data_IF_491424808662
#
_entry.id   IF_491424808662
#
_cell.length_a   1.000
_cell.length_b   1.000
_cell.length_c   1.000
_cell.angle_alpha   90.00
_cell.angle_beta   90.00
_cell.angle_gamma   90.00
#
_symmetry.space_group_name_H-M   'P 1'
#
loop_
_entity.id
_entity.type
_entity.pdbx_description
1 polymer ?
#
# COMPACT_ATOMS: atom_id res chain seq x y z
N UNK A 1 21.04 18.42 26.86
CA UNK A 1 21.58 17.05 27.28
C UNK A 1 22.11 16.04 26.77
N UNK A 2 23.24 15.92 25.83
CA UNK A 2 24.32 15.26 25.83
C UNK A 2 23.75 14.18 24.59
N UNK A 3 23.87 14.84 23.30
CA UNK A 3 23.78 14.17 21.88
C UNK A 3 24.52 13.00 21.97
N UNK A 4 24.70 11.49 22.33
CA UNK A 4 25.19 10.41 22.22
C UNK A 4 24.16 9.68 21.11
N UNK A 5 24.67 9.82 20.05
CA UNK A 5 24.39 9.00 18.62
C UNK A 5 24.88 7.68 19.16
N UNK A 6 24.53 6.56 19.70
CA UNK A 6 25.19 4.96 19.94
C UNK A 6 25.82 5.06 18.77
N UNK A 7 26.81 4.86 18.70
CA UNK A 7 28.08 4.18 17.11
C UNK A 7 27.21 2.82 17.18
N UNK A 8 26.82 2.02 16.02
CA UNK A 8 26.04 0.96 15.80
C UNK A 8 27.16 -0.14 16.31
N UNK A 9 26.51 -1.14 17.73
CA UNK A 9 27.40 -2.34 18.23
C UNK A 9 27.52 -3.42 17.16
N UNK A 10 28.93 -3.52 17.25
CA UNK A 10 28.49 -5.21 15.86
C UNK A 10 27.44 -5.71 16.11
N UNK A 11 26.94 -6.00 14.96
CA UNK A 11 25.61 -6.98 14.72
C UNK A 11 24.25 -5.93 14.41
N UNK A 12 24.28 -4.39 14.44
CA UNK A 12 23.37 -4.28 14.43
C UNK A 12 23.05 -4.06 12.71
N UNK A 13 21.47 -3.79 12.34
CA UNK A 13 20.59 -3.77 11.07
C UNK A 13 20.12 -2.65 11.08
N UNK A 14 20.35 -2.13 9.97
CA UNK A 14 19.39 -0.82 9.00
C UNK A 14 18.20 -1.48 8.61
N UNK A 15 16.88 -0.74 9.25
CA UNK A 15 16.04 -1.30 8.52
C UNK A 15 15.22 0.47 7.66
N UNK A 16 15.34 0.42 6.54
CA UNK A 16 14.78 0.90 5.06
C UNK A 16 12.91 1.09 5.61
N UNK A 17 12.28 2.33 5.93
CA UNK A 17 11.07 2.13 5.66
C UNK A 17 10.77 3.04 4.14
N UNK A 18 10.31 2.13 3.29
CA UNK A 18 10.02 3.07 1.65
C UNK A 18 8.37 3.51 2.03
N UNK A 19 7.91 4.59 2.53
CA UNK A 19 6.98 4.87 2.43
C UNK A 19 6.31 6.00 2.09
N UNK A 20 4.95 6.13 1.86
CA UNK A 20 4.76 7.65 1.25
C UNK A 20 3.40 8.17 2.34
N UNK A 21 3.19 7.09 3.36
CA UNK A 21 2.10 7.83 4.20
C UNK A 21 3.20 8.20 5.62
N UNK A 22 2.20 9.23 6.20
CA UNK A 22 2.22 9.81 7.70
C UNK A 22 3.46 8.93 8.38
N UNK A 23 4.55 9.26 8.87
CA UNK A 23 5.46 8.99 10.12
C UNK A 23 4.72 8.32 11.22
N UNK A 24 3.86 7.93 11.33
CA UNK A 24 2.80 7.31 12.19
C UNK A 24 3.15 6.00 12.45
N UNK A 25 3.30 5.41 10.97
CA UNK A 25 3.18 3.97 10.68
C UNK A 25 4.86 3.31 10.32
N UNK A 26 5.87 4.21 10.57
CA UNK A 26 7.10 3.82 10.15
C UNK A 26 8.28 4.43 11.65
N UNK A 27 7.44 4.45 13.10
CA UNK A 27 8.06 4.55 14.22
C UNK A 27 8.66 2.98 14.31
N UNK A 28 9.45 2.65 14.26
CA UNK A 28 10.39 2.78 14.51
C UNK A 28 11.90 1.73 13.94
N UNK A 29 13.05 2.28 14.01
CA UNK A 29 13.94 1.60 13.67
C UNK A 29 15.43 1.31 14.73
N UNK A 30 15.45 0.21 15.63
CA UNK A 30 16.12 -0.36 16.48
C UNK A 30 17.90 -0.54 15.38
N UNK A 31 19.22 0.17 15.78
CA UNK A 31 20.29 -0.64 15.93
C UNK A 31 20.53 -1.90 16.93
N UNK A 32 19.71 -3.05 16.92
CA UNK A 32 20.01 -4.11 18.08
C UNK A 32 19.83 -5.59 17.11
N UNK A 33 20.94 -5.58 17.88
CA UNK A 33 20.71 -7.68 18.16
C UNK A 33 19.20 -8.10 18.06
N UNK A 34 19.45 -8.78 17.06
CA UNK A 34 17.72 -9.51 16.90
C UNK A 34 18.20 -10.85 17.23
N UNK A 35 18.13 -10.95 18.74
CA UNK A 35 18.16 -12.34 19.47
C UNK A 35 16.94 -12.53 20.33
N UNK A 36 16.86 -13.49 19.63
CA UNK A 36 15.21 -14.48 20.07
C UNK A 36 14.71 -14.15 21.28
N UNK A 37 13.93 -12.81 22.09
CA UNK A 37 13.16 -12.85 22.93
C UNK A 37 12.57 -11.51 23.02
N UNK A 38 13.09 -10.59 21.91
CA UNK A 38 12.97 -8.83 22.36
C UNK A 38 11.65 -8.53 21.28
N UNK A 39 10.33 -8.41 22.47
CA UNK A 39 9.16 -8.11 21.51
C UNK A 39 9.85 -6.91 20.99
N UNK A 40 9.51 -6.73 19.83
CA UNK A 40 9.60 -5.83 18.61
C UNK A 40 8.72 -4.08 18.99
N UNK A 41 9.54 -3.91 20.02
CA UNK A 41 9.44 -2.40 20.48
C UNK A 41 10.42 -2.09 19.41
N UNK A 42 10.33 -1.33 18.65
CA UNK A 42 11.15 -0.53 17.43
C UNK A 42 10.95 0.69 18.20
N UNK A 43 12.17 1.12 18.54
CA UNK A 43 12.97 2.74 19.06
C UNK A 43 13.75 3.17 18.56
N UNK A 44 13.92 4.33 18.02
CA UNK A 44 14.14 5.51 17.81
C UNK A 44 13.89 6.60 16.36
N UNK A 45 14.21 7.88 16.39
CA UNK A 45 14.36 8.30 15.69
C UNK A 45 15.57 8.26 15.01
N UNK A 46 14.79 7.92 13.72
CA UNK A 46 15.75 8.37 12.31
C UNK A 46 14.71 9.45 11.41
N UNK A 47 14.95 10.83 11.37
CA UNK A 47 13.74 11.16 10.66
C UNK A 47 13.54 10.22 9.85
N UNK A 48 11.72 10.06 10.08
CA UNK A 48 11.16 9.19 8.69
C UNK A 48 11.73 9.59 6.95
N UNK A 49 12.11 8.38 6.59
CA UNK A 49 12.52 8.77 4.99
C UNK A 49 11.10 8.62 4.11
N UNK A 50 10.78 10.12 4.13
CA UNK A 50 9.66 10.32 3.55
C UNK A 50 9.99 10.15 1.95
N UNK A 51 9.30 9.25 1.12
CA UNK A 51 9.57 9.60 -0.24
C UNK A 51 9.74 11.13 -0.75
N UNK A 52 10.20 11.55 -1.70
CA UNK A 52 10.44 13.14 -1.80
C UNK A 52 8.75 13.44 -2.35
N UNK A 53 8.86 14.87 -2.28
CA UNK A 53 7.18 15.29 -2.85
C UNK A 53 6.16 14.91 -1.73
N UNK A 54 6.60 14.17 -0.66
CA UNK A 54 5.45 13.46 0.46
C UNK A 54 5.97 14.16 1.93
N UNK A 55 4.78 15.02 2.48
CA UNK A 55 5.09 15.57 3.69
C UNK A 55 6.40 16.79 3.71
N UNK A 56 7.06 16.19 4.84
CA UNK A 56 8.63 17.67 4.79
C UNK A 56 9.80 17.75 3.84
N UNK A 57 9.26 16.52 2.87
CA UNK A 57 10.48 16.50 1.57
C UNK A 57 10.26 17.04 0.63
N UNK A 58 10.19 17.71 0.68
CA UNK A 58 9.93 18.96 -0.58
C UNK A 58 11.48 19.68 -1.27
N UNK A 59 11.35 18.80 -2.32
CA UNK A 59 12.57 19.70 -3.68
C UNK A 59 12.99 21.03 -3.46
N UNK A 60 11.70 21.91 -3.34
CA UNK A 60 11.51 23.15 -3.96
C UNK A 60 11.00 23.61 -2.38
N UNK A 61 11.50 23.00 -1.42
CA UNK A 61 11.83 24.06 -0.08
C UNK A 61 9.50 23.95 0.62
N UNK A 62 8.66 24.36 -0.54
CA UNK A 62 7.37 24.02 -0.12
C UNK A 62 6.37 23.17 -1.16
N UNK A 63 5.49 22.64 -0.49
CA UNK A 63 4.23 21.91 -1.32
C UNK A 63 3.87 23.00 -2.52
N UNK A 64 3.71 24.37 -2.21
CA UNK A 64 3.42 25.07 -2.86
C UNK A 64 4.01 25.56 -4.09
N UNK A 65 5.16 25.72 -3.79
CA UNK A 65 6.52 25.65 -5.01
C UNK A 65 6.60 24.61 -5.83
N UNK A 66 6.74 22.86 -5.16
CA UNK A 66 6.82 21.65 -5.62
C UNK A 66 6.15 21.27 -6.89
N UNK A 67 4.43 21.54 -6.18
CA UNK A 67 3.57 21.64 -7.46
C UNK A 67 2.71 22.57 -7.93
N UNK A 68 3.40 23.25 -8.43
CA UNK A 68 3.51 24.58 -9.30
C UNK A 68 3.18 24.92 -10.49
N UNK A 69 3.94 23.69 -11.36
CA UNK A 69 3.93 23.07 -12.74
C UNK A 69 4.79 21.59 -12.96
N UNK A 70 4.44 21.24 -13.87
CA UNK A 70 5.29 20.34 -14.71
C UNK A 70 6.65 20.12 -14.33
N UNK A 71 7.35 21.78 -14.82
CA UNK A 71 9.11 20.90 -14.50
C UNK A 71 9.40 20.99 -13.44
N UNK A 72 8.59 21.46 -11.76
CA UNK A 72 9.11 21.19 -10.64
C UNK A 72 8.23 19.84 -10.38
N UNK A 73 7.40 19.22 -10.76
CA UNK A 73 6.75 17.69 -10.59
C UNK A 73 7.43 17.10 -11.31
N UNK A 74 8.52 17.03 -12.60
CA UNK A 74 9.07 16.32 -13.07
C UNK A 74 10.31 15.44 -12.89
N UNK A 75 10.65 15.47 -11.38
CA UNK A 75 11.39 15.00 -10.53
C UNK A 75 10.73 14.17 -9.30
N UNK A 76 9.29 14.17 -9.38
CA UNK A 76 8.52 13.40 -8.84
C UNK A 76 8.09 11.84 -9.62
N UNK A 77 9.33 11.30 -9.51
CA UNK A 77 9.18 9.90 -10.17
C UNK A 77 9.91 8.70 -9.04
N UNK A 78 9.32 7.42 -9.14
CA UNK A 78 9.76 6.18 -8.27
C UNK A 78 11.80 5.95 -8.38
N UNK A 79 11.96 6.36 -9.75
CA UNK A 79 13.36 6.13 -9.98
C UNK A 79 14.25 7.04 -9.41
N UNK A 80 13.66 8.07 -9.13
CA UNK A 80 14.35 9.19 -8.19
C UNK A 80 14.39 9.03 -6.77
N UNK A 81 12.87 8.50 -6.53
CA UNK A 81 12.96 8.05 -4.61
C UNK A 81 13.67 6.72 -4.39
N UNK A 82 13.51 5.74 -5.23
CA UNK A 82 15.09 4.77 -5.25
C UNK A 82 16.29 5.18 -5.04
N UNK A 83 16.68 6.28 -5.97
CA UNK A 83 18.18 6.53 -5.71
C UNK A 83 18.48 7.55 -4.32
N UNK A 84 17.53 8.63 -3.99
CA UNK A 84 17.26 8.87 -2.72
C UNK A 84 17.11 7.69 -1.84
N UNK A 85 16.79 7.44 -1.71
CA UNK A 85 16.90 5.96 -0.36
C UNK A 85 18.48 5.30 -0.69
N UNK A 86 19.20 5.02 -2.01
CA UNK A 86 19.81 4.59 -2.32
C UNK A 86 21.34 5.70 -1.35
N UNK A 87 21.44 7.07 -1.91
CA UNK A 87 22.49 7.65 -1.59
C UNK A 87 21.95 8.08 -0.16
N UNK A 88 21.10 8.54 0.43
CA UNK A 88 20.99 8.57 1.63
C UNK A 88 21.27 7.11 3.36
N UNK A 89 21.02 5.98 2.67
CA UNK A 89 21.69 4.64 3.01
C UNK A 89 23.09 4.97 3.25
N UNK A 90 23.76 4.75 1.38
CA UNK A 90 24.99 5.31 1.80
C UNK A 90 25.88 6.31 2.86
N UNK A 91 25.39 7.29 3.11
CA UNK A 91 25.45 8.55 3.35
C UNK A 91 25.47 8.59 4.96
N UNK A 92 24.58 7.25 5.36
CA UNK A 92 23.67 7.16 6.43
C UNK A 92 25.24 6.37 7.57
N UNK A 93 25.42 5.36 6.56
CA UNK A 93 26.19 4.33 6.95
C UNK A 93 27.90 5.00 7.14
N UNK A 94 28.09 5.91 6.44
CA UNK A 94 29.46 6.84 6.19
C UNK A 94 29.70 7.18 7.35
N UNK A 95 28.56 8.12 7.81
CA UNK A 95 27.94 9.01 8.87
C UNK A 95 27.76 8.72 9.91
N UNK A 96 27.65 7.27 10.15
CA UNK A 96 27.68 6.15 11.73
C UNK A 96 28.67 5.22 11.78
N UNK A 97 29.64 5.21 10.87
CA UNK A 97 30.19 4.36 10.75
C UNK A 97 30.39 2.65 10.16
N UNK A 98 28.95 2.37 10.36
CA UNK A 98 28.22 1.51 10.06
C UNK A 98 28.53 0.70 8.63
N UNK A 99 29.51 1.19 7.90
CA UNK A 99 29.40 0.54 6.44
C UNK A 99 29.22 -1.27 6.42
N UNK A 100 29.47 -1.97 7.22
CA UNK A 100 29.23 -3.51 7.35
C UNK A 100 27.69 -3.53 8.23
N UNK A 101 27.18 -2.80 8.75
CA UNK A 101 25.50 -3.55 8.85
C UNK A 101 24.89 -3.62 7.50
N UNK A 102 24.39 -4.60 7.73
CA UNK A 102 22.90 -5.13 6.99
C UNK A 102 22.59 -4.49 6.86
N UNK A 103 21.44 -4.09 5.48
CA UNK A 103 20.33 -3.38 5.41
C UNK A 103 19.21 -3.88 4.53
N UNK A 104 18.24 -3.77 5.09
CA UNK A 104 16.80 -4.44 4.52
C UNK A 104 15.60 -3.10 4.29
N UNK A 105 14.62 -3.10 3.28
CA UNK A 105 13.90 -2.76 2.54
C UNK A 105 12.33 -2.85 3.68
N UNK A 106 11.84 -2.34 3.85
CA UNK A 106 10.56 -2.67 4.45
C UNK A 106 9.65 -1.53 3.74
N UNK A 107 8.58 -1.83 2.85
CA UNK A 107 7.34 -1.14 3.10
C UNK A 107 6.10 -1.91 2.44
N UNK A 108 4.98 -1.10 2.16
CA UNK A 108 3.56 -1.72 2.54
C UNK A 108 3.04 -0.98 1.18
N UNK A 109 2.20 -1.32 0.50
CA UNK A 109 1.51 -0.84 -1.07
C UNK A 109 2.33 -0.84 -1.72
N UNK A 110 2.43 0.85 -2.07
CA UNK A 110 3.27 1.36 -3.51
C UNK A 110 4.95 1.11 -1.99
N UNK A 111 4.85 1.65 -1.31
CA UNK A 111 6.36 1.38 -0.39
C UNK A 111 6.86 -0.31 -0.44
N UNK A 112 5.57 -1.24 -0.78
CA UNK A 112 6.40 -2.32 -1.00
C UNK A 112 6.46 -2.65 -2.34
N UNK A 113 6.22 -2.02 -3.43
CA UNK A 113 6.78 -1.74 -4.70
C UNK A 113 7.68 -1.45 -4.51
N UNK A 114 8.33 -0.19 -4.18
CA UNK A 114 9.35 0.50 -3.65
C UNK A 114 10.61 -0.53 -3.23
N UNK A 115 10.28 -1.17 -2.25
CA UNK A 115 11.15 -2.01 -1.44
C UNK A 115 11.57 -2.91 -2.24
N UNK A 116 10.79 -3.83 -3.13
CA UNK A 116 11.48 -5.03 -4.13
C UNK A 116 11.82 -4.36 -4.95
N UNK A 117 11.79 -3.45 -5.88
CA UNK A 117 12.83 -2.37 -6.78
C UNK A 117 14.26 -2.11 -6.35
N UNK A 118 13.60 -1.73 -5.02
CA UNK A 118 15.39 -1.01 -4.69
C UNK A 118 16.21 -2.37 -4.22
N UNK A 119 15.80 -3.45 -3.67
CA UNK A 119 16.12 -4.55 -3.23
C UNK A 119 16.45 -5.16 -4.69
N UNK A 120 15.76 -5.11 -5.48
CA UNK A 120 16.29 -5.37 -7.06
C UNK A 120 17.22 -4.57 -7.56
N UNK A 121 17.37 -3.12 -8.05
CA UNK A 121 18.20 -2.62 -8.68
C UNK A 121 19.22 -2.08 -7.88
N UNK A 122 19.44 -2.07 -6.75
CA UNK A 122 20.57 -1.90 -5.32
C UNK A 122 20.90 -2.81 -4.34
N UNK A 123 20.48 -3.81 -5.15
CA UNK A 123 21.37 -4.90 -4.28
C UNK A 123 22.62 -5.01 -3.43
N UNK A 124 23.39 -4.69 -3.48
CA UNK A 124 24.90 -3.75 -2.70
C UNK A 124 24.27 -2.96 -1.70
N UNK A 125 23.29 -2.37 -1.70
CA UNK A 125 22.72 -1.33 -0.76
C UNK A 125 22.13 -1.99 0.17
N UNK A 126 21.32 -2.88 0.04
CA UNK A 126 20.37 -3.39 1.39
C UNK A 126 20.36 -5.03 0.92
N UNK A 127 20.36 -5.76 1.63
CA UNK A 127 20.31 -7.52 1.91
C UNK A 127 19.40 -8.53 1.40
N UNK A 128 18.14 -7.32 1.62
CA UNK A 128 16.93 -7.82 1.53
C UNK A 128 15.44 -7.22 1.57
N UNK A 129 14.56 -7.76 0.76
CA UNK A 129 13.60 -6.99 0.85
C UNK A 129 11.87 -7.32 1.75
N UNK A 130 11.21 -6.64 2.39
CA UNK A 130 10.11 -7.25 3.14
C UNK A 130 8.65 -6.03 2.21
N UNK A 131 8.39 -6.59 1.27
CA UNK A 131 7.45 -6.55 0.15
C UNK A 131 6.10 -6.85 0.14
N UNK A 132 5.48 -5.90 1.42
CA UNK A 132 4.18 -6.01 2.06
C UNK A 132 2.88 -5.33 1.30
N UNK A 133 1.66 -6.17 0.76
CA UNK A 133 0.61 -5.70 -0.13
C UNK A 133 1.46 -5.04 -1.39
N UNK A 134 2.30 -5.37 -2.06
CA UNK A 134 3.41 -4.61 -2.87
C UNK A 134 2.34 -4.97 -4.44
N UNK A 135 1.35 -4.11 -5.06
CA UNK A 135 0.80 -4.67 -6.24
C UNK A 135 1.52 -4.74 -7.47
N UNK A 136 2.64 -5.16 -7.68
CA UNK A 136 4.20 -5.37 -9.13
C UNK A 136 2.93 -5.48 -9.95
N UNK A 137 2.44 -6.70 -10.21
CA UNK A 137 1.73 -6.98 -11.52
C UNK A 137 0.32 -6.41 -11.77
N UNK A 138 0.42 -4.84 -11.26
CA UNK A 138 -0.74 -4.44 -11.70
C UNK A 138 -0.79 -3.48 -12.43
N UNK A 139 0.07 -3.36 -13.84
CA UNK A 139 0.46 -2.64 -14.48
C UNK A 139 0.45 -3.80 -16.03
N UNK A 140 -0.24 -2.78 -16.98
CA UNK A 140 -0.35 -3.66 -18.19
C UNK A 140 -1.91 -4.16 -18.24
N UNK A 141 -1.74 -5.89 -18.86
CA UNK A 141 -3.00 -6.49 -19.20
C UNK A 141 -2.24 -7.80 -18.18
N UNK A 142 -1.38 -7.81 -17.26
CA UNK A 142 -0.01 -8.38 -16.71
C UNK A 142 -1.52 -9.17 -15.94
N UNK A 143 -2.06 -8.30 -14.89
CA UNK A 143 -3.49 -8.42 -13.99
C UNK A 143 -4.67 -8.42 -14.52
N UNK A 144 -6.27 -8.82 -14.81
CA UNK A 144 -6.86 -8.30 -15.04
C UNK A 144 -7.59 -7.32 -14.35
N UNK A 145 -8.23 -6.45 -15.26
CA UNK A 145 -8.59 -4.48 -14.92
C UNK A 145 -9.57 -5.20 -13.70
N UNK A 146 -10.29 -5.82 -13.79
CA UNK A 146 -11.34 -6.10 -12.60
C UNK A 146 -10.76 -7.13 -11.03
N UNK A 147 -9.83 -7.38 -11.19
CA UNK A 147 -9.19 -8.24 -10.01
C UNK A 147 -9.29 -7.21 -8.78
N UNK A 148 -9.02 -6.49 -8.49
CA UNK A 148 -9.45 -5.74 -7.27
C UNK A 148 -10.96 -5.42 -7.15
N UNK A 149 -11.75 -4.82 -7.65
CA UNK A 149 -13.52 -5.11 -7.74
C UNK A 149 -13.66 -6.47 -7.30
N UNK A 150 -13.36 -7.45 -8.31
CA UNK A 150 -13.97 -8.61 -7.99
C UNK A 150 -13.28 -8.93 -6.37
N UNK A 151 -12.32 -9.13 -5.82
CA UNK A 151 -11.74 -8.96 -4.34
C UNK A 151 -12.60 -8.29 -3.29
N UNK A 152 -13.18 -7.23 -3.80
CA UNK A 152 -13.76 -6.27 -3.10
C UNK A 152 -15.37 -6.70 -2.91
N UNK A 153 -15.69 -7.82 -4.20
CA UNK A 153 -17.18 -8.22 -4.05
C UNK A 153 -17.06 -9.04 -3.25
N UNK A 154 -15.64 -10.38 -3.40
CA UNK A 154 -15.58 -11.38 -2.66
C UNK A 154 -15.82 -10.88 -0.95
N UNK A 155 -15.21 -10.32 -0.60
CA UNK A 155 -15.23 -9.67 0.91
C UNK A 155 -16.17 -9.43 1.36
N UNK A 156 -17.31 -8.19 0.23
CA UNK A 156 -18.89 -8.10 0.64
C UNK A 156 -19.51 -9.40 0.65
N UNK A 157 -19.60 -10.46 -0.20
CA UNK A 157 -20.21 -11.70 -0.65
C UNK A 157 -20.97 -12.14 0.97
N UNK A 158 -20.27 -11.95 1.76
CA UNK A 158 -20.64 -12.61 2.93
C UNK A 158 -21.73 -11.57 3.47
N UNK A 159 -22.34 -12.09 4.38
CA UNK A 159 -23.88 -11.95 4.61
C UNK A 159 -23.87 -10.71 5.11
N UNK A 160 -23.03 -10.16 5.59
CA UNK A 160 -23.23 -9.32 6.59
C UNK A 160 -23.96 -7.30 6.20
N UNK A 161 -23.77 -7.44 4.90
CA UNK A 161 -24.52 -6.41 4.00
C UNK A 161 -25.96 -6.88 4.21
N UNK A 162 -26.20 -8.16 3.95
CA UNK A 162 -27.56 -8.09 4.04
C UNK A 162 -28.22 -8.31 5.56
N UNK A 163 -27.30 -9.19 6.10
CA UNK A 163 -27.56 -9.31 7.31
C UNK A 163 -27.73 -7.79 8.31
N UNK A 164 -27.67 -6.68 7.95
CA UNK A 164 -27.15 -5.34 8.34
C UNK A 164 -28.48 -4.97 7.87
N UNK A 165 -28.73 -4.96 7.10
CA UNK A 165 -30.39 -4.49 6.05
C UNK A 165 -30.93 -5.31 6.95
N UNK A 166 -31.13 -6.87 7.41
CA UNK A 166 -32.41 -6.98 7.96
C UNK A 166 -32.64 -6.54 9.60
N UNK A 167 -31.35 -6.90 9.86
CA UNK A 167 -31.31 -5.69 11.75
C UNK A 167 -31.73 -4.73 11.63
N UNK A 168 -31.56 -3.44 10.19
CA UNK A 168 -32.46 -2.24 10.56
C UNK A 168 -33.47 -2.51 9.96
N UNK A 169 -34.41 -3.64 9.22
CA UNK A 169 -35.95 -3.24 8.67
C UNK A 169 -36.23 -3.92 10.30
N UNK A 170 -36.01 -4.82 10.91
CA UNK A 170 -36.53 -5.62 12.06
C UNK A 170 -36.41 -4.77 12.98
N UNK A 171 -34.97 -3.65 13.29
CA UNK A 171 -35.27 -2.72 13.98
C UNK A 171 -36.35 -1.93 14.15
N UNK A 172 -36.25 -1.35 12.62
CA UNK A 172 -37.51 -0.12 12.39
C UNK A 172 -38.61 -0.81 12.48
N UNK A 173 -38.76 -2.12 12.43
CA UNK A 173 -40.36 -2.47 13.05
C UNK A 173 -40.58 -3.02 14.07
N UNK A 174 -39.42 -2.96 15.01
CA UNK A 174 -39.83 -3.83 16.28
C UNK A 174 -40.22 -2.27 16.92
N UNK A 175 -39.49 -0.84 16.90
CA UNK A 175 -39.48 0.30 17.49
C UNK A 175 -40.60 1.25 16.52
N UNK A 176 -41.06 1.04 15.34
CA UNK A 176 -42.08 1.53 14.85
C UNK A 176 -43.79 2.32 15.88
N UNK A 177 -43.10 3.23 16.97
CA UNK A 177 -43.62 3.65 17.50
C UNK A 177 -44.04 5.64 17.70
N UNK A 178 -45.05 5.95 17.84
CA UNK A 178 -45.09 7.50 17.67
C UNK A 178 -44.16 7.89 18.89
N UNK A 179 -43.79 9.08 18.74
CA UNK A 179 -43.80 10.25 17.42
C UNK A 179 -42.55 9.41 16.34
N UNK A 180 -41.87 8.94 16.44
CA UNK A 180 -40.89 8.72 15.97
C UNK A 180 -41.09 7.63 14.15
N UNK A 181 -42.00 6.70 14.24
CA UNK A 181 -42.46 6.13 12.76
C UNK A 181 -41.01 5.90 12.43
N UNK A 182 -40.14 4.75 12.55
CA UNK A 182 -39.17 4.70 11.80
C UNK A 182 -39.43 3.68 10.79
N UNK A 183 -40.38 3.22 10.21
CA UNK A 183 -40.47 2.43 9.32
C UNK A 183 -41.50 3.80 8.39
N UNK A 184 -41.96 4.39 8.63
CA UNK A 184 -42.91 5.28 7.85
C UNK A 184 -41.83 6.06 7.47
N UNK A 185 -40.62 6.57 8.07
CA UNK A 185 -39.13 7.12 7.94
C UNK A 185 -38.81 6.50 6.68
N UNK A 186 -38.31 5.66 6.81
CA UNK A 186 -37.21 4.56 5.85
C UNK A 186 -38.07 4.28 4.42
N UNK A 187 -39.29 3.91 4.64
CA UNK A 187 -40.05 4.37 3.04
C UNK A 187 -40.20 5.57 2.29
N UNK A 188 -40.10 6.61 2.87
CA UNK A 188 -40.40 8.00 2.79
C UNK A 188 -38.91 8.27 1.76
N UNK A 189 -38.07 7.84 2.87
CA UNK A 189 -36.55 8.01 2.27
C UNK A 189 -36.18 7.53 1.00
N UNK A 190 -36.63 5.56 1.22
CA UNK A 190 -36.79 5.43 -0.15
C UNK A 190 -37.49 5.62 -0.98
N UNK A 191 -39.05 5.72 -1.26
CA UNK A 191 -39.76 6.83 -2.03
C UNK A 191 -39.45 8.14 -2.08
N UNK A 192 -38.73 8.66 -1.99
CA UNK A 192 -38.59 9.84 -1.80
C UNK A 192 -36.84 10.35 -2.80
N UNK A 193 -36.40 9.30 -3.15
CA UNK A 193 -35.41 9.10 -4.09
C UNK A 193 -35.84 9.43 -5.37
N UNK A 194 -34.69 10.56 -6.32
CA UNK A 194 -35.42 11.30 -7.57
C UNK A 194 -35.58 9.83 -8.27
N UNK A 195 -36.85 10.65 -9.31
CA UNK A 195 -36.98 9.44 -10.49
C UNK A 195 -35.80 8.87 -11.54
N UNK A 196 -35.82 7.60 -11.82
CA UNK A 196 -34.28 7.17 -12.24
C UNK A 196 -33.37 6.85 -11.28
N UNK A 197 -33.57 6.84 -10.01
CA UNK A 197 -32.29 6.67 -8.84
C UNK A 197 -32.19 5.00 -9.29
N UNK A 198 -31.47 4.30 -8.74
CA UNK A 198 -31.14 2.94 -9.23
C UNK A 198 -31.82 1.96 -7.57
N UNK A 199 -31.54 1.08 -7.39
CA UNK A 199 -32.13 -0.26 -6.17
C UNK A 199 -30.76 0.66 -4.90
N UNK A 200 -30.08 0.50 -5.17
CA UNK A 200 -28.79 0.46 -4.53
C UNK A 200 -28.97 1.95 -4.35
N UNK A 201 -29.28 3.38 -5.11
CA UNK A 201 -29.35 4.47 -4.23
C UNK A 201 -30.55 4.65 -3.79
N UNK A 202 -31.52 4.07 -3.87
CA UNK A 202 -32.82 4.07 -2.94
C UNK A 202 -32.32 3.19 -1.96
N UNK A 203 -31.57 2.29 -1.73
CA UNK A 203 -31.35 1.57 -0.50
C UNK A 203 -30.18 2.72 0.29
N UNK A 204 -29.17 3.51 -0.45
CA UNK A 204 -28.62 4.55 0.19
C UNK A 204 -29.58 4.98 1.00
N UNK A 205 -30.18 6.37 0.02
CA UNK A 205 -31.36 6.89 0.61
C UNK A 205 -32.20 6.25 1.96
N UNK A 206 -32.68 4.95 2.12
CA UNK A 206 -33.07 4.72 3.29
C UNK A 206 -32.71 4.48 4.17
N UNK A 207 -30.97 4.14 4.13
CA UNK A 207 -30.13 4.28 5.30
C UNK A 207 -29.86 5.67 6.05
N UNK A 208 -29.56 6.24 4.59
CA UNK A 208 -29.83 8.05 5.31
C UNK A 208 -30.88 8.52 6.19
N UNK A 209 -32.11 8.17 5.59
CA UNK A 209 -33.30 8.30 6.42
C UNK A 209 -33.45 7.56 7.78
N UNK A 210 -32.66 6.40 7.90
CA UNK A 210 -32.84 5.75 9.37
C UNK A 210 -31.91 6.16 10.25
N UNK A 211 -30.85 6.83 10.49
CA UNK A 211 -29.36 6.35 10.99
C UNK A 211 -28.77 8.22 11.48
N UNK A 212 -29.96 9.12 10.90
CA UNK A 212 -28.92 10.23 11.18
C UNK A 212 -28.20 10.99 10.39
N UNK A 213 -27.28 12.35 10.32
CA UNK A 213 -27.18 13.00 9.61
C UNK A 213 -26.48 12.69 8.60
N UNK A 214 -26.25 13.22 7.12
CA UNK A 214 -26.31 12.99 5.90
C UNK A 214 -24.74 12.42 5.45
N UNK A 215 -23.83 11.42 5.70
CA UNK A 215 -22.66 11.32 4.99
C UNK A 215 -22.92 11.44 3.40
N UNK A 216 -23.06 12.05 3.01
CA UNK A 216 -22.72 13.16 1.85
C UNK A 216 -21.33 13.30 1.70
N UNK A 217 -20.12 12.66 2.16
CA UNK A 217 -19.15 12.58 1.96
C UNK A 217 -18.57 11.70 0.43
N UNK A 218 -19.30 11.86 -0.50
CA UNK A 218 -19.45 10.79 -1.39
C UNK A 218 -17.50 11.36 -2.02
N UNK A 219 -16.62 10.74 -2.14
CA UNK A 219 -15.15 10.79 -2.37
C UNK A 219 -15.80 10.53 -3.65
N UNK A 220 -15.77 11.43 -4.96
CA UNK A 220 -15.57 11.03 -6.52
C UNK A 220 -14.22 10.95 -6.33
N UNK A 221 -13.51 9.74 -6.62
CA UNK A 221 -12.37 9.55 -7.34
C UNK A 221 -11.82 9.83 -8.93
N UNK A 222 -12.43 10.73 -9.11
CA UNK A 222 -11.96 11.55 -10.46
C UNK A 222 -10.84 12.48 -9.75
N UNK A 223 -9.57 12.39 -10.41
CA UNK A 223 -8.50 13.08 -10.02
C UNK A 223 -8.97 14.85 -10.27
N UNK A 224 -9.18 15.05 -8.87
CA UNK A 224 -9.55 16.65 -9.00
C UNK A 224 -8.53 17.27 -8.42
N UNK A 225 -7.81 16.16 -7.40
CA UNK A 225 -6.38 17.32 -7.29
C UNK A 225 -5.52 17.26 -7.56
N UNK A 226 -4.58 18.06 -7.76
CA UNK A 226 -3.07 18.29 -7.75
C UNK A 226 -2.29 17.80 -7.28
N UNK A 227 -2.59 16.40 -6.52
CA UNK A 227 -1.46 15.81 -5.36
C UNK A 227 -0.38 15.43 -5.92
N UNK A 228 0.30 14.54 -4.83
CA UNK A 228 1.53 13.82 -5.00
C UNK A 228 1.29 12.07 -5.93
N UNK A 229 0.25 11.91 -4.98
CA UNK A 229 -0.03 10.49 -5.71
C UNK A 229 -0.80 10.80 -7.27
N UNK A 230 -1.24 11.62 -7.49
CA UNK A 230 -2.84 12.05 -8.95
C UNK A 230 -1.44 12.21 -9.81
N UNK A 231 -0.07 12.91 -9.59
CA UNK A 231 0.83 13.11 -10.49
C UNK A 231 1.55 11.93 -10.63
N UNK A 232 2.10 10.83 -9.57
CA UNK A 232 2.60 9.36 -10.23
C UNK A 232 1.68 8.84 -10.82
N UNK A 233 0.32 8.41 -10.73
CA UNK A 233 -0.52 7.84 -11.64
C UNK A 233 -0.86 8.24 -12.80
N UNK A 234 -0.63 9.79 -13.09
CA UNK A 234 -0.36 10.36 -14.62
C UNK A 234 0.62 10.39 -15.09
N UNK A 235 1.85 9.25 -14.64
CA UNK A 235 3.00 9.76 -15.52
C UNK A 235 3.61 8.39 -15.44
N UNK A 236 3.74 7.53 -14.47
CA UNK A 236 4.22 6.21 -13.88
C UNK A 236 3.85 5.14 -13.83
N UNK A 237 2.54 5.31 -12.55
CA UNK A 237 1.95 4.41 -11.38
C UNK A 237 0.36 4.40 -12.18
N UNK A 238 0.50 3.81 -14.14
CA UNK A 238 -0.66 3.42 -14.40
C UNK A 238 -1.27 2.38 -14.79
N UNK A 239 -1.92 2.29 -13.36
CA UNK A 239 -2.62 0.83 -12.97
C UNK A 239 -3.85 1.05 -13.30
N UNK A 240 -4.36 -0.22 -14.47
CA UNK A 240 -5.66 0.06 -15.17
C UNK A 240 -6.77 -0.65 -14.49
N UNK A 241 -7.20 0.01 -13.16
CA UNK A 241 -8.13 -0.64 -12.21
C UNK A 241 -9.32 0.00 -12.80
N UNK A 242 -10.61 -1.55 -13.25
CA UNK A 242 -11.79 -0.56 -13.68
C UNK A 242 -12.57 -2.01 -13.16
N UNK A 243 -14.20 -1.51 -13.02
CA UNK A 243 -14.98 -2.49 -12.96
C UNK A 243 -15.91 -3.60 -14.07
N UNK A 244 -15.16 -4.36 -13.79
CA UNK A 244 -15.65 -5.44 -15.14
C UNK A 244 -17.19 -5.74 -15.16
N UNK A 245 -17.92 -6.39 -16.33
CA UNK A 245 -19.32 -6.65 -16.69
C UNK A 245 -19.65 -7.50 -16.04
N UNK A 246 -20.51 -7.50 -14.49
CA UNK A 246 -21.30 -8.34 -14.23
C UNK A 246 -20.64 -9.31 -13.38
N UNK A 247 -19.52 -9.03 -13.15
CA UNK A 247 -18.04 -10.32 -12.03
C UNK A 247 -17.99 -9.36 -10.98
N UNK A 248 -18.62 -8.35 -10.48
CA UNK A 248 -18.57 -7.62 -9.42
C UNK A 248 -19.74 -6.99 -8.83
N UNK A 249 -20.02 -6.75 -7.21
CA UNK A 249 -20.92 -5.60 -6.96
C UNK A 249 -21.22 -4.38 -7.50
N UNK A 250 -20.16 -4.32 -8.73
CA UNK A 250 -20.33 -2.85 -8.58
C UNK A 250 -20.85 -2.16 -10.24
N UNK A 251 -21.72 -1.35 -10.26
CA UNK A 251 -22.04 -0.99 -11.53
C UNK A 251 -20.95 -1.21 -12.76
N UNK A 252 -20.88 -1.46 -13.87
CA UNK A 252 -19.75 -1.57 -15.50
C UNK A 252 -18.96 -0.36 -15.21
N UNK A 253 -18.02 -0.22 -14.95
CA UNK A 253 -16.77 0.94 -15.48
C UNK A 253 -15.59 0.31 -15.60
N UNK A 254 -15.19 -0.11 -16.66
CA UNK A 254 -14.00 -0.62 -17.22
C UNK A 254 -13.16 0.73 -17.37
N UNK A 255 -11.59 0.26 -17.08
CA UNK A 255 -10.42 1.50 -17.46
C UNK A 255 -10.41 1.78 -18.86
N UNK A 256 -10.33 2.96 -18.96
CA UNK A 256 -10.52 3.24 -20.60
C UNK A 256 -8.98 4.42 -20.16
N UNK A 257 -8.58 4.14 -20.59
CA UNK A 257 -6.72 5.02 -21.08
C UNK A 257 -7.33 6.43 -21.76
N UNK A 258 -7.70 6.34 -22.82
CA UNK A 258 -8.17 7.70 -23.60
C UNK A 258 -9.08 8.48 -22.47
N UNK A 259 -9.89 8.11 -21.63
CA UNK A 259 -10.37 9.22 -20.67
C UNK A 259 -9.17 9.47 -19.39
N UNK A 260 -8.41 8.88 -19.20
CA UNK A 260 -7.44 8.89 -17.95
C UNK A 260 -6.31 9.75 -18.83
N UNK A 261 -5.95 9.69 -19.84
CA UNK A 261 -4.94 10.15 -20.64
C UNK A 261 -5.22 11.69 -20.44
N UNK A 262 -6.71 12.09 -21.14
CA UNK A 262 -7.34 13.36 -21.01
C UNK A 262 -7.58 14.24 -19.63
N UNK A 263 -7.47 13.06 -18.56
CA UNK A 263 -7.98 13.77 -17.42
C UNK A 263 -6.04 14.38 -16.75
N UNK A 264 -5.55 13.44 -17.46
CA UNK A 264 -4.12 14.01 -16.80
C UNK A 264 -3.37 15.02 -17.62
N UNK A 265 -3.81 14.90 -18.81
CA UNK A 265 -3.49 16.23 -19.77
C UNK A 265 -4.02 17.92 -19.02
N UNK A 266 -5.32 17.44 -18.42
CA UNK A 266 -5.95 18.46 -17.94
C UNK A 266 -5.86 19.14 -16.57
N UNK A 267 -5.14 18.03 -15.79
CA UNK A 267 -4.65 18.26 -14.53
C UNK A 267 -3.10 18.86 -14.73
N UNK A 268 -2.24 18.37 -15.29
CA UNK A 268 -0.77 18.88 -14.96
C UNK A 268 -0.06 19.02 -16.73
N UNK A 269 -0.76 18.79 -18.01
CA UNK A 269 -0.46 18.97 -19.07
C UNK A 269 0.47 17.81 -19.33
N UNK A 270 0.60 16.39 -18.85
CA UNK A 270 1.22 15.20 -19.03
C UNK A 270 0.62 14.07 -19.61
N UNK A 271 1.33 13.51 -20.45
CA UNK A 271 0.65 12.20 -21.31
C UNK A 271 1.29 10.80 -20.37
N UNK A 272 0.52 10.12 -19.56
CA UNK A 272 0.87 9.05 -19.11
C UNK A 272 1.81 8.10 -20.02
N UNK A 273 2.32 7.52 -19.52
CA UNK A 273 3.48 6.29 -20.17
C UNK A 273 3.04 5.02 -19.46
N UNK A 274 2.20 4.11 -19.64
CA UNK A 274 1.75 2.74 -19.31
C UNK A 274 2.69 2.07 -19.29
N UNK A 275 3.23 2.11 -20.18
CA UNK A 275 4.59 0.78 -20.30
C UNK A 275 5.85 1.36 -19.61
N UNK A 276 6.30 2.33 -19.08
CA UNK A 276 7.03 2.60 -18.18
C UNK A 276 7.02 2.19 -16.89
N UNK A 277 6.63 1.16 -16.02
CA UNK A 277 7.27 0.17 -15.13
C UNK A 277 7.00 -1.09 -15.88
N UNK A 278 6.79 -1.15 -16.58
CA UNK A 278 6.87 -2.23 -16.75
C UNK A 278 8.19 -2.45 -17.48
N UNK A 279 8.86 -1.65 -18.63
CA UNK A 279 10.44 -1.73 -19.17
C UNK A 279 11.57 -1.83 -18.21
N UNK A 280 10.54 -0.78 -16.90
CA UNK A 280 11.51 -0.21 -15.81
C UNK A 280 12.21 -1.73 -15.42
N UNK A 281 11.13 -2.14 -14.86
CA UNK A 281 10.99 -3.48 -13.25
C UNK A 281 10.72 -4.77 -13.53
N UNK A 282 10.39 -4.98 -14.93
CA UNK A 282 10.07 -6.46 -15.76
C UNK A 282 8.86 -7.00 -16.25
N UNK A 283 8.24 -5.61 -16.43
CA UNK A 283 6.54 -6.50 -16.59
C UNK A 283 6.44 -7.63 -17.02
N UNK A 284 5.73 -7.86 -17.93
CA UNK A 284 5.09 -9.31 -18.30
C UNK A 284 6.39 -10.52 -18.00
N UNK A 285 7.21 -10.30 -17.63
CA UNK A 285 8.51 -11.12 -17.64
C UNK A 285 8.78 -10.74 -16.38
N UNK A 286 8.53 -10.36 -15.68
CA UNK A 286 8.92 -9.97 -14.19
C UNK A 286 8.60 -11.45 -12.99
N UNK A 287 8.53 -12.52 -13.41
CA UNK A 287 9.15 -13.74 -13.08
C UNK A 287 10.89 -14.07 -12.95
N UNK A 288 10.76 -14.14 -14.82
CA UNK A 288 11.69 -14.14 -14.99
C UNK A 288 13.09 -13.27 -14.65
N UNK A 289 12.54 -11.89 -14.72
CA UNK A 289 13.29 -10.97 -14.17
C UNK A 289 13.89 -10.71 -12.93
N UNK A 290 12.75 -11.06 -11.90
CA UNK A 290 12.82 -11.38 -10.34
C UNK A 290 13.66 -12.84 -10.18
N UNK A 291 13.52 -13.90 -10.78
CA UNK A 291 13.60 -15.38 -10.37
C UNK A 291 15.55 -15.01 -11.07
N UNK A 292 15.73 -14.52 -12.05
CA UNK A 292 17.10 -14.51 -12.80
C UNK A 292 17.96 -13.43 -12.18
N UNK A 293 17.37 -12.05 -11.69
CA UNK A 293 18.52 -10.86 -11.23
C UNK A 293 17.96 -10.36 -9.34
N UNK A 294 17.15 -10.97 -9.24
CA UNK A 294 16.84 -10.82 -7.85
C UNK A 294 16.96 -12.20 -6.64
N UNK A 295 17.30 -11.19 -5.51
CA UNK A 295 17.21 -12.32 -4.60
C UNK A 295 16.73 -11.60 -3.04
N UNK A 296 16.31 -13.00 -2.38
CA UNK A 296 16.06 -11.68 -1.17
C UNK A 296 14.69 -11.06 -0.93
N UNK A 297 13.66 -11.80 -1.11
CA UNK A 297 12.19 -11.04 -1.64
C UNK A 297 11.49 -11.41 -0.87
N UNK A 298 10.82 -10.84 0.27
CA UNK A 298 9.62 -11.69 1.03
C UNK A 298 8.65 -10.62 -0.01
N UNK A 299 7.56 -10.92 -0.54
CA UNK A 299 6.34 -10.51 -0.82
C UNK A 299 5.58 -11.14 -0.25
N UNK A 300 4.83 -10.21 0.95
CA UNK A 300 3.87 -10.67 1.47
C UNK A 300 2.40 -10.16 1.39
N UNK A 301 1.15 -10.79 1.00
CA UNK A 301 0.08 -10.34 1.22
C UNK A 301 -1.06 -11.05 1.95
N UNK A 302 -2.67 -10.01 2.61
CA UNK A 302 -3.63 -10.85 2.60
C UNK A 302 -4.63 -10.61 1.73
N UNK A 303 -4.77 -12.12 1.55
CA UNK A 303 -6.38 -12.41 0.53
C UNK A 303 -7.44 -11.33 0.65
N UNK A 304 -7.70 -10.73 1.71
CA UNK A 304 -8.92 -10.09 1.90
C UNK A 304 -8.20 -8.16 1.40
N UNK A 305 -6.98 -7.86 1.30
CA UNK A 305 -6.33 -7.06 0.31
C UNK A 305 -6.86 -7.21 -1.40
N UNK A 306 -7.64 -6.06 -1.73
CA UNK A 306 -7.75 -6.14 -2.75
C UNK A 306 -6.60 -6.04 -4.21
N UNK A 307 -5.87 -5.38 -3.37
CA UNK A 307 -4.04 -5.31 -4.06
C UNK A 307 -3.49 -6.57 -3.91
N UNK A 308 -4.05 -7.70 -3.44
CA UNK A 308 -3.13 -9.19 -3.28
C UNK A 308 -3.69 -9.51 -5.26
N UNK A 309 -4.78 -9.47 -5.64
CA UNK A 309 -5.08 -9.55 -6.80
C UNK A 309 -4.08 -9.02 -8.07
N UNK A 310 -3.11 -7.95 -8.04
CA UNK A 310 -1.75 -7.88 -8.75
C UNK A 310 -0.32 -7.93 -7.72
N UNK A 311 -0.54 -8.44 -6.63
CA UNK A 311 0.76 -9.09 -5.41
C UNK A 311 1.34 -10.81 -6.19
N UNK A 312 2.65 -10.83 -6.07
CA UNK A 312 3.04 -11.70 -5.86
C UNK A 312 2.52 -12.97 -4.71
N UNK A 313 1.86 -13.95 -5.48
CA UNK A 313 1.03 -15.18 -4.60
C UNK A 313 1.72 -16.59 -4.38
N UNK A 314 2.95 -16.44 -5.64
CA UNK A 314 3.60 -17.85 -5.32
C UNK A 314 5.04 -17.63 -5.35
N UNK A 315 5.72 -18.85 -4.71
CA UNK A 315 7.59 -18.32 -4.76
C UNK A 315 7.96 -18.40 -6.47
N UNK A 316 9.10 -17.55 -6.27
CA UNK A 316 9.38 -17.17 -7.55
C UNK A 316 10.97 -18.32 -7.61
N UNK A 317 11.31 -17.81 -6.24
CA UNK A 317 12.58 -18.78 -6.13
C UNK A 317 13.22 -19.38 -4.85
N UNK A 318 13.99 -19.75 -4.59
CA UNK A 318 14.13 -20.13 -3.01
C UNK A 318 14.45 -19.04 -1.95
N UNK A 319 14.36 -17.82 -2.84
CA UNK A 319 15.15 -16.40 -2.17
C UNK A 319 13.87 -15.33 -2.12
N UNK A 320 13.15 -15.76 -3.62
CA UNK A 320 11.61 -15.18 -3.41
C UNK A 320 10.85 -15.55 -3.28
N UNK A 321 10.12 -15.37 -1.93
CA UNK A 321 8.83 -16.03 -1.72
C UNK A 321 8.02 -14.85 -1.48
N UNK A 322 6.51 -15.80 -0.90
CA UNK A 322 5.32 -15.68 -1.28
C UNK A 322 4.80 -16.12 0.02
N UNK A 323 4.85 -14.97 0.94
CA UNK A 323 3.67 -14.99 2.37
C UNK A 323 2.76 -14.72 2.64
N UNK A 324 1.76 -15.54 2.24
CA UNK A 324 0.12 -14.36 2.51
C UNK A 324 -0.42 -15.38 3.28
N UNK A 325 -1.56 -14.65 3.89
CA UNK A 325 -3.06 -15.17 4.57
C UNK A 325 -4.15 -14.94 4.25
N UNK A 326 -4.95 -15.80 4.34
CA UNK A 326 -6.68 -15.74 4.13
C UNK A 326 -7.36 -14.48 4.32
N UNK A 327 -6.93 -14.54 6.10
CA UNK A 327 -7.97 -13.36 6.55
C UNK A 327 -7.24 -12.07 6.64
N UNK A 328 -5.73 -12.19 6.04
CA UNK A 328 -5.16 -10.56 6.09
C UNK A 328 -5.39 -9.81 5.11
N UNK A 329 -5.59 -8.29 5.92
CA UNK A 329 -6.03 -7.00 5.10
C UNK A 329 -4.86 -6.22 4.46
N UNK A 330 -4.86 -5.41 3.72
CA UNK A 330 -3.45 -4.45 3.38
C UNK A 330 -2.60 -4.12 4.47
N UNK A 331 -1.74 -4.45 4.29
CA UNK A 331 -0.50 -3.93 4.59
C UNK A 331 -0.26 -4.53 6.50
N UNK A 332 -1.32 -6.07 6.89
CA UNK A 332 -1.61 -6.05 8.53
C UNK A 332 -0.24 -6.23 9.22
N UNK A 333 0.44 -7.53 8.54
CA UNK A 333 1.84 -7.77 8.88
C UNK A 333 3.09 -6.61 9.36
N UNK A 334 2.81 -5.66 8.29
CA UNK A 334 3.63 -4.52 9.20
C UNK A 334 3.28 -3.59 10.29
N UNK A 335 1.60 -3.79 10.73
CA UNK A 335 1.22 -2.50 12.18
C UNK A 335 2.00 -3.34 13.28
N UNK A 336 1.81 -2.49 13.84
CA UNK A 336 2.63 -2.30 15.54
C UNK A 336 1.51 -3.69 16.24
N UNK A 337 2.63 -4.77 16.64
CA UNK A 337 1.62 -6.19 17.07
C UNK A 337 1.49 -5.48 18.46
N UNK A 338 -0.12 -6.23 18.48
CA UNK A 338 -0.74 -6.38 19.22
C UNK A 338 -1.38 -7.42 20.53
N UNK A 339 -1.18 -7.73 21.26
CA UNK A 339 -1.63 -8.59 22.46
C UNK A 339 -3.61 -9.16 21.84
N UNK A 340 -4.35 -8.55 21.48
CA UNK A 340 -5.28 -9.07 20.36
C UNK A 340 -5.09 -9.68 19.39
N UNK A 341 -3.83 -9.82 18.56
CA UNK A 341 -3.86 -10.29 17.22
C UNK A 341 -3.73 -12.09 17.39
N UNK A 342 -4.64 -12.12 16.25
CA UNK A 342 -5.00 -13.37 16.28
C UNK A 342 -3.42 -14.56 15.51
N UNK A 343 -3.46 -15.55 16.22
CA UNK A 343 -2.23 -16.59 15.92
C UNK A 343 -1.82 -16.97 14.53
N UNK A 344 -2.86 -16.30 13.48
CA UNK A 344 -2.27 -16.72 12.17
C UNK A 344 -1.19 -15.29 11.58
N UNK A 345 -1.77 -14.23 12.24
CA UNK A 345 -0.75 -13.16 11.88
C UNK A 345 0.56 -13.27 12.48
N UNK A 346 0.59 -13.21 13.57
CA UNK A 346 1.79 -13.41 14.73
C UNK A 346 2.48 -14.70 14.07
N UNK A 347 2.18 -15.88 13.51
CA UNK A 347 2.73 -16.63 12.79
C UNK A 347 3.22 -16.35 11.47
N UNK A 348 2.12 -15.57 10.40
CA UNK A 348 3.68 -14.66 9.71
C UNK A 348 3.90 -13.81 9.75
N UNK A 349 4.06 -12.99 10.56
CA UNK A 349 5.11 -12.30 10.95
C UNK A 349 6.42 -13.22 11.92
N UNK A 350 6.19 -13.77 12.78
CA UNK A 350 7.33 -14.88 12.78
C UNK A 350 7.77 -15.61 11.35
N UNK A 351 7.18 -15.92 10.48
CA UNK A 351 8.06 -16.32 9.58
C UNK A 351 9.22 -15.91 8.40
N UNK A 352 8.25 -14.20 8.76
CA UNK A 352 8.77 -13.13 7.61
C UNK A 352 10.06 -12.83 8.27
N UNK A 353 9.83 -12.44 9.68
CA UNK A 353 11.30 -12.52 10.53
C UNK A 353 12.31 -13.63 10.83
N UNK A 354 11.67 -14.42 11.04
CA UNK A 354 12.93 -15.85 10.82
C UNK A 354 13.76 -16.06 9.08
N UNK A 355 12.77 -15.41 8.34
CA UNK A 355 13.46 -15.39 6.86
C UNK A 355 14.70 -14.43 6.95
N UNK A 356 14.28 -13.42 7.23
CA UNK A 356 15.35 -12.05 7.29
C UNK A 356 16.29 -11.96 8.28
N UNK A 357 16.37 -12.66 9.36
CA UNK A 357 17.16 -13.19 10.37
C UNK A 357 18.30 -14.04 9.41
N UNK A 358 17.74 -14.89 8.68
CA UNK A 358 18.27 -15.45 7.59
C UNK A 358 19.49 -15.13 6.90
N UNK A 359 18.77 -13.93 5.86
CA UNK A 359 19.48 -13.12 5.07
C UNK A 359 20.50 -12.40 6.44
N UNK A 360 20.06 -11.76 7.28
CA UNK A 360 21.13 -10.88 7.79
C UNK A 360 22.70 -12.27 8.52
N UNK A 361 22.35 -13.27 8.50
CA UNK A 361 23.12 -13.82 8.90
C UNK A 361 23.86 -14.35 8.04
N UNK A 362 23.86 -14.67 6.47
CA UNK A 362 24.55 -15.05 5.41
C UNK A 362 25.20 -13.30 5.06
N UNK A 363 24.76 -12.17 5.34
CA UNK A 363 25.43 -11.07 4.95
C UNK A 363 26.97 -11.05 6.05
N UNK A 364 26.53 -11.60 7.04
CA UNK A 364 27.60 -10.88 8.48
C UNK A 364 28.73 -12.38 7.84
N UNK A 365 28.38 -14.01 7.82
CA UNK A 365 28.87 -14.95 7.18
C UNK A 365 29.64 -14.35 5.86
N UNK A 366 29.20 -14.13 4.95
CA UNK A 366 29.87 -13.71 3.22
C UNK A 366 30.99 -12.54 3.50
N UNK A 367 31.33 -11.47 4.83
CA UNK A 367 31.98 -10.43 4.81
C UNK A 367 32.97 -11.09 6.66
N UNK A 368 32.89 -11.92 6.61
CA UNK A 368 33.95 -12.54 7.63
C UNK A 368 35.07 -13.03 7.27
N UNK A 369 34.87 -14.01 5.98
CA UNK A 369 35.90 -14.61 4.95
C UNK A 369 36.38 -13.46 3.84
#
# INVERSE_FOLDING_TARGET
>A
MDHECLKPKNGATIIIPTSVISASASRNICCSNISQNSRVGFSQKVDDQRHRYYGDSMPFGSEYEAFQNASTLGFFSSTQALADYAQLITDLKRNLSAENCPTIAVGGSYGGMLASWFRLKYPHISCGALASSAPILYFDDITPQNGYPVVVTKDFRDTKLKSNLEVLYWVSAQYDNPPDNPVENLCNAINGAAEGTDILGKVAAGLNGSIGPPCHHMFDLKPSNKDGWTWQTCTEMVMPIGNGDNDTMFQPSPFDLNNFTRTCEGLFGVTPRPHWITTEFGGHEIKSVLGNFASNIIFSNGLRDPYSAGGVLQNISDTIVAVYTEKGAHCLDLLTPMASDPDWLVSQRDTQIKIIQGWIAEYHATRAG
#
